data_IF_756794374245
#
_entry.id   IF_756794374245
#
_cell.length_a   1.000
_cell.length_b   1.000
_cell.length_c   1.000
_cell.angle_alpha   90.00
_cell.angle_beta   90.00
_cell.angle_gamma   90.00
#
_symmetry.space_group_name_H-M   'P 1'
#
loop_
_entity.id
_entity.type
_entity.pdbx_description
1 polymer ?
#
# COMPACT_ATOMS: atom_id res chain seq x y z
N UNK A 1 -36.96 -7.66 23.83
CA UNK A 1 -36.10 -6.56 23.90
C UNK A 1 -35.06 -6.37 23.26
N UNK A 2 -35.26 -5.93 22.15
CA UNK A 2 -33.87 -5.62 21.27
C UNK A 2 -33.07 -5.17 22.17
N UNK A 3 -31.74 -6.21 22.44
CA UNK A 3 -30.42 -6.11 23.06
C UNK A 3 -29.53 -4.92 22.03
N UNK A 4 -29.63 -3.80 22.76
CA UNK A 4 -28.73 -2.74 21.75
C UNK A 4 -27.45 -2.52 21.89
N UNK A 5 -26.97 -3.57 20.99
CA UNK A 5 -25.43 -4.01 20.31
C UNK A 5 -24.90 -2.91 20.60
N UNK A 6 -24.45 -1.65 21.80
CA UNK A 6 -23.73 -0.81 21.11
C UNK A 6 -22.02 -1.12 20.31
N UNK A 7 -22.38 -0.39 19.35
CA UNK A 7 -20.99 -0.65 18.95
C UNK A 7 -20.41 0.33 19.58
N UNK A 8 -18.94 -0.71 20.21
CA UNK A 8 -17.69 0.44 20.56
C UNK A 8 -17.13 1.02 19.36
N UNK A 9 -17.46 1.87 18.69
CA UNK A 9 -16.12 2.71 17.86
C UNK A 9 -15.28 2.98 18.63
N UNK A 10 -14.06 1.97 18.95
CA UNK A 10 -12.75 2.31 19.61
C UNK A 10 -12.15 3.85 18.90
N UNK A 11 -12.36 4.93 19.40
CA UNK A 11 -11.74 6.31 18.88
C UNK A 11 -10.61 5.75 19.41
N UNK A 12 -9.16 5.87 19.10
CA UNK A 12 -7.93 5.81 19.61
C UNK A 12 -7.48 6.99 19.82
N UNK A 13 -7.69 8.18 21.10
CA UNK A 13 -7.45 9.02 21.11
C UNK A 13 -5.52 9.20 21.61
N UNK A 14 -4.77 9.62 21.33
CA UNK A 14 -3.21 9.71 20.85
C UNK A 14 -2.94 11.03 21.48
N UNK A 15 -1.67 10.89 22.30
CA UNK A 15 -1.40 12.35 23.13
C UNK A 15 0.10 12.33 22.28
N UNK A 16 0.43 13.10 21.54
CA UNK A 16 2.05 13.42 20.99
C UNK A 16 2.12 14.70 21.49
N UNK A 17 3.99 14.65 21.58
CA UNK A 17 4.56 16.12 21.97
C UNK A 17 5.12 16.60 21.02
N UNK A 18 5.28 17.54 20.52
CA UNK A 18 5.94 18.46 19.54
C UNK A 18 7.27 18.89 20.44
N UNK A 19 8.43 18.34 20.03
CA UNK A 19 9.79 18.83 20.29
C UNK A 19 10.61 19.98 19.44
N UNK A 20 10.57 21.02 20.94
CA UNK A 20 11.35 22.65 20.36
C UNK A 20 12.29 22.42 20.69
N UNK A 21 13.32 22.79 20.03
CA UNK A 21 14.93 22.97 20.68
C UNK A 21 15.24 23.51 22.20
N UNK A 22 14.50 24.21 22.56
CA UNK A 22 14.47 25.02 23.94
C UNK A 22 14.24 24.01 24.81
N UNK A 23 14.05 22.52 24.53
CA UNK A 23 13.12 21.98 25.56
C UNK A 23 13.97 20.75 26.14
N UNK A 24 14.65 20.58 27.30
CA UNK A 24 15.01 19.48 28.45
C UNK A 24 13.03 19.16 29.01
N UNK A 25 12.61 17.95 27.97
CA UNK A 25 11.06 17.40 28.98
C UNK A 25 11.31 17.20 29.71
N UNK A 26 10.10 17.61 30.94
CA UNK A 26 10.87 17.29 32.46
C UNK A 26 9.19 16.28 32.47
N UNK A 27 8.00 16.46 31.33
CA UNK A 27 6.78 15.38 31.39
C UNK A 27 6.54 14.96 30.00
N UNK A 28 7.19 14.57 29.24
CA UNK A 28 6.57 13.81 28.59
C UNK A 28 5.06 13.24 28.49
N UNK A 29 4.44 13.35 27.62
CA UNK A 29 2.84 12.47 27.10
C UNK A 29 3.50 11.03 27.07
N UNK A 30 2.17 10.01 27.99
CA UNK A 30 2.68 8.57 27.59
C UNK A 30 1.51 8.43 26.83
N UNK A 31 1.91 7.70 25.86
CA UNK A 31 0.78 6.84 25.58
C UNK A 31 1.95 4.99 24.77
N UNK A 32 1.31 4.32 26.23
CA UNK A 32 1.85 3.29 26.26
C UNK A 32 1.19 2.22 25.59
N UNK A 33 0.33 2.85 25.12
CA UNK A 33 -1.01 1.64 24.27
C UNK A 33 -0.71 1.16 23.05
N UNK A 34 -0.51 -0.22 22.77
CA UNK A 34 -0.54 -0.75 21.70
C UNK A 34 -1.69 -0.45 20.93
N UNK A 35 -1.89 0.23 20.18
CA UNK A 35 -3.24 0.36 18.97
C UNK A 35 -3.45 -0.79 17.82
N UNK A 36 -4.59 -1.32 18.13
CA UNK A 36 -5.21 -2.06 17.52
C UNK A 36 -5.74 -1.88 16.00
N UNK A 37 -5.23 -2.42 15.03
CA UNK A 37 -5.82 -2.04 14.19
C UNK A 37 -6.65 -3.19 13.17
N UNK A 38 -8.20 -3.62 12.81
CA UNK A 38 -8.02 -4.90 12.29
C UNK A 38 -8.34 -4.56 10.55
N UNK A 39 -7.45 -5.53 9.87
CA UNK A 39 -8.30 -5.87 8.75
C UNK A 39 -9.45 -5.60 8.35
N UNK A 40 -10.05 -5.40 6.92
CA UNK A 40 -11.34 -5.33 6.72
C UNK A 40 -11.90 -3.97 7.13
N UNK A 41 -11.76 -3.20 8.09
CA UNK A 41 -12.10 -2.59 8.92
C UNK A 41 -11.69 -1.28 8.92
N UNK A 42 -12.13 -0.22 8.67
CA UNK A 42 -11.89 1.62 8.62
C UNK A 42 -11.41 1.64 10.16
N UNK A 43 -10.03 2.19 10.44
CA UNK A 43 -9.99 2.29 11.72
C UNK A 43 -9.65 3.93 11.59
N UNK A 44 -9.64 5.00 12.54
CA UNK A 44 -9.96 6.58 13.03
C UNK A 44 -8.96 6.31 14.14
N UNK A 45 -7.61 7.06 13.71
CA UNK A 45 -6.52 7.60 15.04
C UNK A 45 -6.59 9.04 15.02
N UNK A 46 -7.18 10.00 16.39
CA UNK A 46 -7.41 11.06 16.71
C UNK A 46 -5.63 11.35 17.54
N UNK A 47 -5.58 12.32 16.85
CA UNK A 47 -3.99 13.28 17.61
C UNK A 47 -4.27 14.16 18.43
N UNK A 48 -3.42 14.28 19.53
CA UNK A 48 -3.34 15.71 20.27
C UNK A 48 -1.88 16.05 20.94
N UNK A 49 -1.87 17.24 20.05
CA UNK A 49 -0.37 17.64 19.47
C UNK A 49 -0.49 18.59 21.22
N UNK A 50 0.88 18.34 21.78
CA UNK A 50 0.90 19.26 22.51
C UNK A 50 2.08 19.76 22.83
N UNK A 51 2.43 21.30 23.48
CA UNK A 51 4.04 21.40 24.05
C UNK A 51 4.09 20.87 25.05
N UNK A 52 5.80 21.13 26.02
CA UNK A 52 5.85 20.47 26.70
C UNK A 52 5.39 20.98 28.04
N UNK A 53 4.46 21.98 27.95
CA UNK A 53 3.65 22.86 29.16
C UNK A 53 2.58 22.06 28.87
N UNK A 54 2.06 21.11 28.25
CA UNK A 54 1.22 20.15 27.78
C UNK A 54 0.01 21.14 27.16
N UNK A 55 -0.09 22.24 26.80
CA UNK A 55 -0.67 22.99 26.08
C UNK A 55 -1.12 22.45 24.56
N UNK A 56 -1.82 22.60 24.44
CA UNK A 56 -2.48 22.67 22.67
C UNK A 56 -1.36 23.06 21.53
N UNK A 57 -0.67 22.69 20.67
CA UNK A 57 0.35 23.41 19.80
C UNK A 57 -0.55 23.70 18.37
N UNK A 58 -0.30 25.06 18.06
CA UNK A 58 -1.08 25.42 16.92
C UNK A 58 -0.72 24.62 15.54
N UNK A 59 -1.66 24.14 14.44
CA UNK A 59 -0.57 23.16 13.80
C UNK A 59 -1.09 24.31 12.11
N UNK A 60 -1.50 25.20 12.33
CA UNK A 60 -2.04 26.22 11.83
C UNK A 60 -1.08 26.85 10.17
N UNK A 61 -0.11 26.34 10.55
CA UNK A 61 1.28 27.05 9.28
C UNK A 61 2.11 25.55 8.81
N UNK A 62 1.59 24.87 9.50
CA UNK A 62 2.28 23.43 8.88
C UNK A 62 1.36 22.19 8.48
N UNK A 63 2.29 21.06 7.90
CA UNK A 63 1.81 19.78 7.74
C UNK A 63 2.37 18.71 8.40
N UNK A 64 1.34 18.08 9.02
CA UNK A 64 1.79 16.69 10.02
C UNK A 64 1.51 15.80 8.82
N UNK A 65 2.31 14.96 9.05
CA UNK A 65 2.79 13.66 8.31
C UNK A 65 3.16 12.47 8.55
N UNK A 66 2.11 11.34 8.37
CA UNK A 66 2.33 9.99 9.31
C UNK A 66 2.70 8.93 8.77
N UNK A 67 3.90 8.52 8.77
CA UNK A 67 4.56 6.98 8.09
C UNK A 67 4.30 6.01 8.95
N UNK A 68 3.75 4.67 8.26
CA UNK A 68 3.09 3.09 8.68
C UNK A 68 4.30 2.59 8.38
N UNK A 69 5.50 1.71 9.00
CA UNK A 69 6.52 1.06 8.55
C UNK A 69 6.29 -0.21 9.68
N UNK A 70 6.77 -1.15 8.91
CA UNK A 70 7.00 -2.38 9.54
C UNK A 70 7.91 -2.88 10.17
N UNK A 71 7.63 -3.01 11.48
CA UNK A 71 8.50 -2.96 12.47
C UNK A 71 9.77 -4.42 12.23
N UNK A 72 9.32 -5.57 11.59
CA UNK A 72 10.54 -6.07 11.64
C UNK A 72 11.97 -5.81 10.14
N UNK A 73 11.08 -5.35 8.96
CA UNK A 73 11.69 -5.88 7.80
C UNK A 73 11.59 -4.20 7.73
N UNK A 74 11.72 -2.83 8.03
CA UNK A 74 11.19 -1.24 8.55
C UNK A 74 11.43 -0.73 6.42
N UNK A 75 10.32 -1.89 5.93
CA UNK A 75 9.76 -1.20 4.98
C UNK A 75 8.48 -0.51 5.13
N UNK A 76 8.48 0.96 4.56
CA UNK A 76 7.29 1.39 4.60
C UNK A 76 5.83 0.90 3.82
N UNK A 77 4.78 1.01 4.67
CA UNK A 77 3.64 0.80 3.86
C UNK A 77 3.14 1.93 3.78
N UNK A 78 2.77 2.95 4.47
CA UNK A 78 2.43 4.00 3.71
C UNK A 78 2.93 5.46 4.41
N UNK A 79 2.93 6.18 3.48
CA UNK A 79 3.11 7.47 4.06
C UNK A 79 1.58 8.60 3.84
N UNK A 80 1.03 9.54 4.63
CA UNK A 80 0.07 10.29 4.76
C UNK A 80 0.30 11.78 5.43
N UNK A 81 -0.48 12.37 4.75
CA UNK A 81 -0.82 13.72 5.43
C UNK A 81 -2.39 13.71 6.11
N UNK A 82 -1.69 14.03 7.19
CA UNK A 82 -2.55 13.72 8.41
C UNK A 82 -3.72 15.28 8.36
N UNK A 83 -5.34 14.72 8.51
CA UNK A 83 -5.90 15.58 8.38
C UNK A 83 -6.31 16.16 9.73
N UNK A 84 -6.09 17.53 9.37
CA UNK A 84 -5.86 18.86 10.40
C UNK A 84 -8.08 19.09 11.14
N UNK A 85 -8.18 18.52 11.96
CA UNK A 85 -9.79 19.44 12.71
C UNK A 85 -9.43 20.10 13.13
N UNK A 86 -9.00 20.20 14.12
CA UNK A 86 -8.97 22.17 14.46
C UNK A 86 -7.20 21.98 14.81
N UNK A 87 -6.96 22.69 13.92
CA UNK A 87 -5.15 23.50 13.72
C UNK A 87 -4.77 24.63 14.69
N UNK A 88 -6.02 25.05 15.60
CA UNK A 88 -5.74 26.16 16.78
C UNK A 88 -5.41 25.17 17.94
N UNK A 89 -6.06 24.10 17.92
CA UNK A 89 -5.94 23.18 19.16
C UNK A 89 -5.07 22.06 19.26
N UNK A 90 -4.25 21.77 18.01
CA UNK A 90 -3.50 20.79 17.51
C UNK A 90 -4.13 19.10 17.34
N UNK A 91 -5.05 19.52 17.11
CA UNK A 91 -6.18 18.32 16.26
C UNK A 91 -5.86 17.71 15.44
N UNK A 92 -5.42 16.77 14.89
CA UNK A 92 -5.41 15.82 13.77
C UNK A 92 -6.17 14.29 13.80
N UNK A 93 -6.23 13.81 12.32
CA UNK A 93 -6.88 12.57 12.04
C UNK A 93 -6.22 11.99 11.37
N UNK A 94 -6.04 10.70 11.29
CA UNK A 94 -5.75 9.30 10.67
C UNK A 94 -6.86 8.75 10.22
N UNK A 95 -7.17 8.37 8.79
CA UNK A 95 -7.61 7.45 8.91
C UNK A 95 -6.65 6.42 8.27
N UNK A 96 -6.39 5.17 8.71
CA UNK A 96 -6.18 3.73 7.98
C UNK A 96 -7.56 3.06 7.47
N UNK A 97 -7.20 3.28 6.39
CA UNK A 97 -8.57 2.54 5.48
C UNK A 97 -8.42 1.21 5.21
N UNK A 98 -9.51 -0.21 4.90
CA UNK A 98 -9.29 -1.32 4.68
C UNK A 98 -8.64 -1.43 4.07
N UNK A 99 -8.51 -0.84 2.39
CA UNK A 99 -7.17 -1.19 1.57
C UNK A 99 -6.02 -1.07 1.65
N UNK A 100 -5.69 0.08 2.75
CA UNK A 100 -4.31 0.35 3.34
C UNK A 100 -3.69 -0.71 3.76
N UNK A 101 -4.97 -1.86 4.34
CA UNK A 101 -3.98 -3.17 5.06
C UNK A 101 -4.83 -4.36 3.85
N UNK A 102 -4.78 -4.01 2.64
CA UNK A 102 -4.90 -5.37 2.15
C UNK A 102 -3.62 -6.01 2.06
N UNK A 103 -3.26 -7.29 2.12
CA UNK A 103 -1.86 -7.73 1.63
C UNK A 103 -1.28 -7.52 2.70
N UNK A 104 -1.75 -6.40 3.76
CA UNK A 104 -0.79 -6.73 4.71
C UNK A 104 -1.00 -7.97 6.06
N UNK A 105 0.43 -8.16 6.28
CA UNK A 105 0.90 -9.43 7.45
C UNK A 105 0.14 -8.92 8.63
N UNK A 106 -0.59 -9.70 9.47
CA UNK A 106 -0.75 -10.00 11.01
C UNK A 106 0.31 -9.64 11.47
N UNK A 107 0.50 -8.08 12.45
CA UNK A 107 1.65 -8.09 13.37
C UNK A 107 2.12 -7.03 13.72
N UNK A 108 3.12 -6.41 14.36
CA UNK A 108 3.58 -5.03 14.67
C UNK A 108 4.18 -3.94 13.88
N UNK A 109 3.76 -2.84 13.76
CA UNK A 109 4.15 -2.29 13.28
C UNK A 109 4.58 -0.65 13.74
N UNK A 110 4.84 -0.31 13.34
CA UNK A 110 5.81 1.60 13.91
C UNK A 110 4.77 2.76 13.01
N UNK A 111 4.12 3.60 14.06
CA UNK A 111 3.66 4.63 13.54
C UNK A 111 4.28 6.02 13.87
N UNK A 112 5.34 6.32 12.99
CA UNK A 112 5.44 7.47 13.40
C UNK A 112 4.97 9.30 12.58
N UNK A 113 5.08 9.98 13.39
CA UNK A 113 4.14 11.41 12.76
C UNK A 113 5.43 12.68 12.81
N UNK A 114 5.59 13.57 11.40
CA UNK A 114 6.37 14.76 11.47
C UNK A 114 5.92 15.92 11.22
N UNK A 115 5.98 16.72 11.93
CA UNK A 115 5.62 18.32 11.56
C UNK A 115 6.33 18.83 11.08
N UNK A 116 6.04 19.53 9.60
CA UNK A 116 6.46 19.68 8.91
C UNK A 116 6.37 21.97 9.26
N UNK A 117 6.93 22.73 9.58
CA UNK A 117 6.78 24.07 9.96
C UNK A 117 6.54 25.16 8.94
N UNK A 118 6.34 26.19 8.62
CA UNK A 118 6.43 27.50 7.77
C UNK A 118 7.64 27.56 7.14
N UNK A 119 8.69 27.36 8.31
CA UNK A 119 10.52 27.68 8.04
C UNK A 119 10.69 26.31 6.72
N UNK A 120 10.08 25.47 6.94
CA UNK A 120 10.64 24.32 6.47
C UNK A 120 11.37 23.09 7.01
N UNK A 121 10.93 23.24 8.16
CA UNK A 121 11.87 22.71 9.31
C UNK A 121 10.85 21.43 9.70
N UNK A 122 11.45 19.94 9.51
CA UNK A 122 10.72 18.57 10.21
C UNK A 122 10.97 18.53 11.59
N UNK A 123 10.08 18.16 12.26
CA UNK A 123 9.98 18.34 13.58
C UNK A 123 9.52 16.73 14.23
N UNK A 124 10.34 16.21 14.71
CA UNK A 124 9.65 15.00 15.10
C UNK A 124 8.60 15.04 16.14
N UNK A 125 7.69 14.19 16.04
CA UNK A 125 6.55 13.93 17.35
C UNK A 125 6.99 12.99 18.29
N UNK A 126 6.98 13.25 19.26
CA UNK A 126 6.84 12.36 20.45
C UNK A 126 5.83 11.68 20.97
N UNK A 127 6.21 10.30 21.37
CA UNK A 127 4.92 9.61 21.61
C UNK A 127 5.04 8.93 23.29
N UNK A 128 6.27 8.97 23.61
CA UNK A 128 6.80 8.50 25.21
C UNK A 128 7.94 9.08 26.13
N UNK A 129 8.31 8.74 27.04
CA UNK A 129 9.27 9.85 27.55
C UNK A 129 10.52 9.24 27.53
N UNK A 130 10.88 8.29 26.86
CA UNK A 130 12.17 7.87 26.10
C UNK A 130 12.84 8.29 24.65
N UNK A 131 12.13 9.40 24.59
CA UNK A 131 12.73 9.94 23.23
C UNK A 131 12.25 9.59 22.20
N UNK A 132 10.90 8.69 22.03
CA UNK A 132 10.54 7.51 21.20
C UNK A 132 9.70 8.24 20.59
N UNK A 133 10.29 8.50 18.91
CA UNK A 133 8.97 8.67 17.84
C UNK A 133 8.22 8.06 17.87
N UNK A 134 8.03 6.99 17.90
CA UNK A 134 7.13 5.63 17.61
C UNK A 134 6.22 5.14 18.41
N UNK A 135 5.37 5.37 17.73
CA UNK A 135 4.25 4.48 18.39
C UNK A 135 3.97 3.01 17.55
N UNK A 136 3.58 2.07 18.91
CA UNK A 136 3.06 0.83 18.33
C UNK A 136 2.07 0.36 17.82
N UNK A 137 1.50 -0.11 16.40
CA UNK A 137 0.45 -0.05 15.93
C UNK A 137 0.50 -2.20 16.00
N UNK A 138 -0.55 -3.02 16.48
CA UNK A 138 -1.11 -4.08 16.01
C UNK A 138 -1.67 -4.45 15.29
N UNK A 139 -1.52 -5.17 14.05
CA UNK A 139 -2.54 -4.93 12.60
C UNK A 139 -2.72 -6.86 13.05
N UNK A 140 -4.21 -6.48 13.11
CA UNK A 140 -4.63 -8.28 13.71
C UNK A 140 -5.67 -8.29 12.45
N UNK A 141 -5.97 -10.10 12.26
CA UNK A 141 -6.77 -9.85 11.37
C UNK A 141 -8.60 -9.83 11.65
N UNK A 142 -9.03 -8.86 10.26
CA UNK A 142 -10.20 -8.42 11.51
C UNK A 142 -11.72 -9.94 11.06
N UNK A 143 -13.15 -9.10 11.43
CA UNK A 143 -13.89 -10.10 11.04
C UNK A 143 -14.30 -10.34 9.61
N UNK A 144 -13.59 -9.95 9.04
CA UNK A 144 -14.01 -10.41 7.39
C UNK A 144 -13.10 -10.90 6.75
N UNK A 145 -13.04 -12.29 5.85
CA UNK A 145 -12.40 -13.18 5.60
C UNK A 145 -11.43 -12.25 4.41
N UNK A 146 -10.05 -12.14 4.68
CA UNK A 146 -8.84 -12.12 3.46
C UNK A 146 -9.26 -12.07 2.01
N UNK A 147 -9.74 -10.80 1.79
CA UNK A 147 -10.15 -10.77 0.44
C UNK A 147 -8.68 -10.44 -0.02
N UNK A 148 -8.79 -11.57 -1.51
CA UNK A 148 -7.29 -10.45 -2.10
C UNK A 148 -8.39 -10.74 -3.10
N UNK A 149 -7.83 -9.50 -4.01
CA UNK A 149 -8.39 -8.67 -5.06
C UNK A 149 -7.64 -9.28 -6.26
N UNK A 150 -8.03 -9.89 -7.54
CA UNK A 150 -7.45 -9.64 -8.22
C UNK A 150 -7.20 -8.14 -9.25
N UNK A 151 -6.38 -7.56 -10.20
CA UNK A 151 -6.45 -6.67 -11.24
C UNK A 151 -6.78 -7.25 -12.15
N UNK A 152 -7.97 -6.67 -12.86
CA UNK A 152 -8.25 -7.14 -14.05
C UNK A 152 -7.63 -5.61 -15.30
N UNK A 153 -6.95 -6.56 -16.10
CA UNK A 153 -6.15 -6.08 -17.19
C UNK A 153 -6.23 -5.99 -18.38
N UNK A 154 -6.25 -4.96 -19.09
CA UNK A 154 -7.79 -4.54 -20.43
C UNK A 154 -6.19 -4.12 -21.43
N UNK A 155 -6.08 -4.53 -22.38
CA UNK A 155 -5.09 -4.37 -23.00
C UNK A 155 -5.64 -2.55 -24.20
N UNK A 156 -5.49 -1.57 -24.31
CA UNK A 156 -5.35 -0.79 -25.10
C UNK A 156 -5.20 -0.90 -26.25
N UNK A 157 -5.57 -1.03 -27.37
CA UNK A 157 -5.60 -1.16 -28.39
C UNK A 157 -4.65 -0.23 -29.29
N UNK A 158 -3.28 -0.21 -29.52
CA UNK A 158 -2.67 0.53 -30.30
C UNK A 158 -2.66 -0.64 -31.79
N UNK A 159 -3.30 0.64 -32.58
CA UNK A 159 -3.27 0.18 -34.17
C UNK A 159 -2.05 -0.01 -34.61
N UNK A 160 -1.72 -1.39 -35.39
CA UNK A 160 -1.14 -1.33 -36.25
C UNK A 160 -0.97 -3.11 -35.87
N UNK A 161 -1.28 -4.10 -37.36
CA UNK A 161 -0.90 -5.23 -37.68
C UNK A 161 0.47 -5.81 -37.14
N UNK A 162 0.14 -6.25 -36.30
CA UNK A 162 1.22 -7.49 -35.72
C UNK A 162 2.59 -6.38 -35.11
N UNK A 163 1.92 -5.69 -34.29
CA UNK A 163 2.51 -4.66 -33.36
C UNK A 163 2.37 -4.87 -31.56
N UNK A 164 3.58 -5.41 -30.93
CA UNK A 164 3.49 -5.29 -29.72
C UNK A 164 2.37 -4.52 -28.77
N UNK A 165 1.52 -5.05 -28.15
CA UNK A 165 0.70 -3.96 -27.61
C UNK A 165 0.90 -4.52 -25.61
N UNK A 166 1.26 -2.99 -25.27
CA UNK A 166 1.32 -3.58 -23.61
C UNK A 166 -0.03 -2.95 -22.78
N UNK A 167 -0.05 -3.92 -21.30
CA UNK A 167 -1.31 -3.36 -20.52
C UNK A 167 -0.83 -2.19 -19.90
N UNK A 168 -1.51 -1.65 -19.30
CA UNK A 168 -0.44 -0.54 -17.78
C UNK A 168 0.29 -1.21 -17.14
N UNK A 169 1.30 -0.64 -16.41
CA UNK A 169 1.88 -1.26 -15.39
C UNK A 169 1.50 -1.29 -14.16
N UNK A 170 1.55 -1.93 -13.10
CA UNK A 170 1.08 -2.45 -11.81
C UNK A 170 1.90 -2.17 -10.89
N UNK A 171 2.12 -1.64 -9.87
CA UNK A 171 2.90 -1.60 -9.00
C UNK A 171 2.41 -2.65 -7.78
N UNK A 172 3.61 -3.46 -7.96
CA UNK A 172 3.41 -3.98 -6.62
C UNK A 172 3.90 -4.03 -6.08
N UNK A 173 2.89 -3.34 -4.85
CA UNK A 173 3.42 -3.34 -3.41
C UNK A 173 3.86 -4.53 -2.82
N UNK A 174 5.23 -4.37 -3.13
CA UNK A 174 6.16 -5.40 -2.31
C UNK A 174 6.04 -5.63 -0.52
N UNK A 175 5.19 -5.15 0.29
CA UNK A 175 4.32 -5.03 1.31
C UNK A 175 3.99 -6.10 2.48
N UNK A 176 3.76 -6.97 0.83
CA UNK A 176 3.37 -8.46 1.76
C UNK A 176 4.67 -9.23 1.76
N UNK A 177 5.47 -8.93 2.32
CA UNK A 177 7.17 -9.78 2.64
C UNK A 177 6.29 -11.19 2.67
N UNK A 178 5.26 -11.57 2.95
CA UNK A 178 4.89 -13.27 3.05
C UNK A 178 3.98 -13.73 2.11
N UNK A 179 4.02 -13.40 0.86
CA UNK A 179 3.62 -14.03 -0.40
C UNK A 179 5.04 -14.87 -1.28
N UNK A 180 5.90 -14.55 -0.27
CA UNK A 180 7.06 -14.97 -0.99
C UNK A 180 7.69 -14.66 -2.52
N UNK A 181 6.93 -13.88 -2.93
CA UNK A 181 6.97 -13.16 -4.61
C UNK A 181 6.05 -13.74 -5.25
N UNK A 182 5.38 -14.61 -4.69
CA UNK A 182 4.24 -15.71 -5.82
C UNK A 182 3.70 -14.64 -6.55
N UNK A 183 3.23 -14.82 -7.66
CA UNK A 183 2.73 -13.77 -8.34
C UNK A 183 1.87 -14.93 -9.26
N UNK A 184 0.03 -14.67 -9.48
CA UNK A 184 -0.27 -15.32 -10.26
C UNK A 184 -1.35 -15.00 -11.43
N UNK A 185 -1.21 -15.03 -12.33
CA UNK A 185 -2.05 -14.60 -13.61
C UNK A 185 -2.82 -15.60 -14.28
N UNK A 186 -3.88 -14.89 -14.45
CA UNK A 186 -4.43 -15.99 -16.18
C UNK A 186 -4.96 -14.80 -17.03
N UNK A 187 -4.45 -15.89 -18.25
CA UNK A 187 -4.92 -14.90 -19.20
C UNK A 187 -5.74 -15.79 -20.20
N UNK A 188 -6.99 -14.54 -20.05
CA UNK A 188 -8.36 -15.05 -21.10
C UNK A 188 -8.27 -14.66 -22.70
N UNK A 189 -8.71 -15.91 -23.57
CA UNK A 189 -8.15 -15.79 -24.71
C UNK A 189 -9.70 -16.17 -25.46
N UNK A 190 -9.61 -15.67 -26.84
CA UNK A 190 -10.72 -15.77 -27.19
C UNK A 190 -10.37 -16.02 -29.33
N UNK A 191 -10.04 -17.29 -29.49
CA UNK A 191 -9.59 -17.49 -30.73
C UNK A 191 -8.15 -17.18 -31.03
N UNK A 192 -7.56 -16.92 -29.75
CA UNK A 192 -6.09 -16.11 -30.10
C UNK A 192 -5.18 -16.82 -30.74
N UNK A 193 -4.64 -16.16 -31.67
CA UNK A 193 -3.04 -16.95 -32.33
C UNK A 193 -1.93 -15.67 -32.22
N UNK A 194 -0.78 -16.13 -31.28
CA UNK A 194 0.34 -15.19 -31.47
C UNK A 194 0.70 -15.27 -30.20
N UNK A 195 1.64 -14.37 -29.68
CA UNK A 195 1.97 -14.32 -28.40
C UNK A 195 1.88 -13.55 -26.79
N UNK A 196 2.07 -14.36 -25.76
CA UNK A 196 1.13 -13.41 -24.28
C UNK A 196 3.01 -13.27 -24.02
N UNK A 197 3.50 -12.17 -23.36
CA UNK A 197 4.63 -11.70 -22.69
C UNK A 197 4.43 -11.21 -21.19
N UNK A 198 4.83 -11.77 -20.14
CA UNK A 198 5.25 -10.97 -18.96
C UNK A 198 6.32 -10.14 -18.69
N UNK A 199 6.08 -9.21 -18.27
CA UNK A 199 7.30 -8.20 -17.93
C UNK A 199 7.78 -7.03 -16.94
N UNK A 200 8.82 -7.24 -15.85
CA UNK A 200 8.69 -6.96 -14.67
C UNK A 200 10.03 -5.37 -14.49
N UNK A 201 9.84 -4.90 -13.81
CA UNK A 201 10.69 -4.06 -13.58
C UNK A 201 11.45 -3.72 -11.78
N UNK A 202 12.85 -3.69 -11.22
CA UNK A 202 12.94 -3.61 -10.11
C UNK A 202 13.30 -1.67 -10.25
N UNK A 203 12.80 -0.91 -10.88
CA UNK A 203 13.00 0.40 -10.78
C UNK A 203 11.81 1.16 -9.77
N UNK A 204 12.29 2.37 -8.84
CA UNK A 204 11.28 2.88 -8.43
C UNK A 204 10.45 3.30 -9.22
N UNK A 205 9.99 3.49 -10.31
CA UNK A 205 8.99 4.52 -11.56
C UNK A 205 8.75 3.60 -12.17
N UNK A 206 7.82 3.55 -13.34
CA UNK A 206 7.47 2.61 -14.21
C UNK A 206 8.18 3.25 -15.40
N UNK A 207 9.01 3.31 -15.77
CA UNK A 207 9.94 3.27 -17.01
C UNK A 207 10.02 2.46 -17.91
N UNK A 208 9.92 3.01 -19.34
CA UNK A 208 9.84 2.08 -20.69
C UNK A 208 10.67 1.31 -20.39
N UNK A 209 11.93 1.76 -20.54
CA UNK A 209 13.22 1.43 -20.81
C UNK A 209 13.48 -0.11 -19.20
N UNK A 210 13.13 -0.05 -18.29
CA UNK A 210 13.50 -0.75 -17.14
C UNK A 210 12.25 -1.69 -16.70
N UNK A 211 11.75 -2.16 -17.66
CA UNK A 211 11.08 -3.36 -17.97
C UNK A 211 12.25 -4.66 -18.26
N UNK A 212 12.03 -5.88 -17.59
CA UNK A 212 12.72 -7.05 -18.87
C UNK A 212 11.44 -8.31 -18.56
N UNK A 213 11.77 -8.94 -19.49
CA UNK A 213 10.86 -10.03 -19.92
C UNK A 213 10.91 -11.17 -18.51
N UNK A 214 9.83 -11.36 -17.75
CA UNK A 214 9.62 -12.74 -17.12
C UNK A 214 9.33 -14.24 -17.57
N UNK A 215 10.31 -15.38 -17.61
CA UNK A 215 9.75 -16.71 -18.06
C UNK A 215 8.41 -17.07 -17.57
N UNK A 216 7.74 -17.21 -18.54
CA UNK A 216 5.98 -17.73 -18.50
C UNK A 216 6.26 -19.36 -18.68
N UNK A 217 6.45 -19.95 -18.33
CA UNK A 217 5.83 -21.75 -18.14
C UNK A 217 7.22 -22.16 -17.88
N UNK A 218 7.54 -22.92 -18.93
CA UNK A 218 8.96 -24.08 -18.94
C UNK A 218 10.50 -23.91 -19.29
N UNK A 219 10.32 -22.56 -20.15
CA UNK A 219 11.33 -21.67 -20.45
C UNK A 219 11.49 -20.47 -21.64
N UNK A 220 10.65 -20.07 -21.71
CA UNK A 220 10.01 -19.21 -23.11
C UNK A 220 10.03 -17.35 -22.31
N UNK A 221 10.41 -16.60 -22.70
CA UNK A 221 9.71 -15.00 -21.97
C UNK A 221 8.64 -14.97 -22.65
N UNK A 222 8.02 -15.55 -22.95
CA UNK A 222 6.73 -15.75 -23.73
C UNK A 222 6.04 -16.95 -23.42
N UNK A 223 4.37 -16.92 -23.92
CA UNK A 223 3.93 -18.21 -24.05
C UNK A 223 3.02 -17.91 -25.65
N UNK A 224 3.52 -18.95 -26.51
CA UNK A 224 2.49 -19.00 -28.19
C UNK A 224 1.21 -19.87 -27.64
N UNK A 225 0.19 -19.25 -28.57
CA UNK A 225 -0.82 -19.39 -28.50
C UNK A 225 -1.46 -19.75 -30.21
N UNK A 226 -2.14 -20.60 -30.19
CA UNK A 226 -2.24 -20.98 -32.10
C UNK A 226 -4.00 -20.94 -31.92
N UNK A 227 -4.80 -20.25 -32.07
CA UNK A 227 -6.49 -20.77 -31.89
C UNK A 227 -7.02 -20.94 -30.82
N UNK A 228 -6.72 -20.84 -29.90
CA UNK A 228 -7.32 -21.28 -28.79
C UNK A 228 -8.33 -20.07 -27.98
N UNK A 229 -9.04 -20.51 -27.82
CA UNK A 229 -10.02 -20.17 -26.55
C UNK A 229 -9.99 -20.65 -25.42
N UNK A 230 -9.44 -20.06 -24.53
CA UNK A 230 -8.93 -20.42 -23.29
C UNK A 230 -8.74 -19.44 -21.94
N UNK A 231 -9.00 -19.93 -20.74
CA UNK A 231 -7.98 -19.09 -19.88
C UNK A 231 -7.08 -19.86 -19.31
N UNK A 232 -5.84 -19.62 -19.46
CA UNK A 232 -4.60 -20.26 -19.11
C UNK A 232 -4.24 -19.53 -17.67
N UNK A 233 -3.80 -20.30 -16.67
CA UNK A 233 -3.29 -19.94 -15.45
C UNK A 233 -1.63 -19.95 -15.40
N UNK A 234 -0.75 -18.76 -15.05
CA UNK A 234 0.25 -18.72 -14.83
C UNK A 234 0.68 -18.63 -13.92
N UNK A 235 1.85 -19.23 -12.85
CA UNK A 235 2.73 -19.54 -11.72
C UNK A 235 3.98 -18.44 -11.91
N UNK A 236 4.66 -17.08 -11.09
CA UNK A 236 5.81 -17.23 -10.91
C UNK A 236 6.59 -17.09 -9.39
N UNK A 237 7.58 -16.53 -9.34
CA UNK A 237 8.55 -16.14 -8.00
C UNK A 237 9.42 -15.53 -8.41
N UNK A 238 8.90 -13.64 -7.88
CA UNK A 238 9.95 -12.77 -8.32
C UNK A 238 10.00 -11.64 -7.34
N UNK A 239 11.02 -10.98 -7.39
CA UNK A 239 10.43 -9.62 -6.51
C UNK A 239 10.58 -8.71 -7.08
N UNK A 240 9.57 -7.68 -7.48
CA UNK A 240 9.96 -7.07 -8.41
C UNK A 240 8.67 -5.66 -8.18
N UNK A 241 9.46 -4.57 -8.67
CA UNK A 241 8.07 -2.92 -8.02
C UNK A 241 7.01 -3.16 -8.82
N UNK A 242 7.32 -3.51 -10.19
CA UNK A 242 6.23 -3.22 -11.41
C UNK A 242 6.34 -4.74 -12.28
N UNK A 243 4.96 -4.90 -12.76
CA UNK A 243 4.52 -6.02 -13.56
C UNK A 243 4.00 -4.98 -14.95
N UNK A 244 3.88 -5.55 -15.78
CA UNK A 244 2.67 -5.52 -16.86
C UNK A 244 2.98 -6.63 -17.60
N UNK A 245 1.62 -6.71 -18.98
CA UNK A 245 1.67 -7.66 -19.35
C UNK A 245 1.73 -7.51 -21.18
N UNK A 246 2.44 -7.85 -22.05
CA UNK A 246 2.40 -7.74 -23.26
C UNK A 246 1.63 -8.50 -24.24
N UNK A 247 1.06 -8.55 -25.30
CA UNK A 247 1.05 -9.60 -26.17
C UNK A 247 1.35 -8.90 -27.64
N UNK A 248 1.58 -10.00 -28.77
CA UNK A 248 1.92 -10.03 -30.20
C UNK A 248 1.18 -10.91 -30.84
N UNK A 249 0.10 -10.20 -31.50
CA UNK A 249 -0.74 -11.03 -32.55
C UNK A 249 -0.23 -11.04 -33.31
N UNK A 250 -0.61 -12.51 -34.20
CA UNK A 250 0.14 -12.97 -35.63
C UNK A 250 -1.09 -12.13 -36.41
N UNK A 251 -0.17 -12.10 -37.52
CA UNK A 251 -0.60 -10.76 -38.57
C UNK A 251 -1.90 -10.62 -39.01
N UNK A 252 -2.48 -11.91 -39.11
CA UNK A 252 -4.06 -12.52 -39.40
C UNK A 252 -4.96 -13.28 -38.62
N UNK A 253 -6.04 -12.52 -38.23
CA UNK A 253 -7.10 -13.16 -37.65
C UNK A 253 -6.68 -13.78 -36.62
N UNK A 254 -6.08 -12.89 -35.50
CA UNK A 254 -4.95 -13.03 -34.20
C UNK A 254 -6.18 -13.70 -33.12
N UNK A 255 -7.63 -13.28 -33.43
CA UNK A 255 -8.67 -13.42 -32.12
C UNK A 255 -7.98 -12.52 -31.41
N UNK A 256 -8.58 -12.45 -29.79
CA UNK A 256 -8.35 -11.31 -29.27
C UNK A 256 -7.72 -11.68 -27.42
N UNK A 257 -7.41 -11.04 -26.79
CA UNK A 257 -6.51 -11.31 -25.68
C UNK A 257 -7.91 -10.42 -24.58
N UNK A 258 -8.79 -11.37 -24.42
CA UNK A 258 -10.28 -10.28 -23.47
C UNK A 258 -9.78 -9.70 -22.42
N UNK A 259 -8.09 -10.60 -21.48
CA UNK A 259 -8.66 -9.51 -20.20
C UNK A 259 -7.29 -10.29 -19.97
N UNK A 260 -6.32 -10.52 -18.64
CA UNK A 260 -5.24 -10.80 -17.67
C UNK A 260 -6.10 -10.36 -16.25
N UNK A 261 -6.34 -11.59 -15.52
CA UNK A 261 -6.78 -11.59 -13.78
C UNK A 261 -5.09 -11.75 -13.65
N UNK A 262 -4.61 -10.18 -12.65
CA UNK A 262 -3.00 -11.15 -11.79
C UNK A 262 -3.68 -10.74 -10.43
N UNK A 263 -2.83 -11.42 -9.61
CA UNK A 263 -2.91 -11.41 -8.64
C UNK A 263 -1.20 -11.51 -7.78
N UNK A 264 -0.67 -10.75 -6.79
CA UNK A 264 0.24 -11.07 -5.89
C UNK A 264 0.29 -11.18 -4.79
#
# INVERSE_FOLDING_TARGET
MPENITYYKYDHNIHLMLADDSNKTVNPPMNNKIIKVYKGVDTVLNFFIKDKDRKPVSLASGTLTAYLVNHTTSNLLFTRTVEEIDNTTGQGKLKILNKDLVGVISGFYELSLTFKNVDGDTLPLFADRGDNVKLTIEVKDGPIPKLVDSTSLVFSTKGGTGAKTYSSAIEINSVAPDTKGLHTFVVYLTNYTGDVHAEGSIEETSVETGFFPITIGSSTAHKSYTGLTIADPFNFNANLNWIRFAHDPAANNAGTVDKILYRS
#
